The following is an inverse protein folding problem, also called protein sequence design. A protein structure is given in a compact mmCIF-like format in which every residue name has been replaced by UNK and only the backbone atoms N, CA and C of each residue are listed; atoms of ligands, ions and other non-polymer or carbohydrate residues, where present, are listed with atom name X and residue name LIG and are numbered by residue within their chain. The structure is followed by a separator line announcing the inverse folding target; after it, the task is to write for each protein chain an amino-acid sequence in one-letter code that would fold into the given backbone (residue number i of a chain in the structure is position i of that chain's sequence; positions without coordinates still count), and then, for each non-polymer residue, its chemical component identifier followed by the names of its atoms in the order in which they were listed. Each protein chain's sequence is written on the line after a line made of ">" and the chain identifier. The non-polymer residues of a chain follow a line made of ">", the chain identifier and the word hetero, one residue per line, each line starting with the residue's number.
data_IF_341120475598
#
_entry.id   IF_341120475598
#
_cell.length_a   1.000
_cell.length_b   1.000
_cell.length_c   1.000
_cell.angle_alpha   90.00
_cell.angle_beta   90.00
_cell.angle_gamma   90.00
#
_symmetry.space_group_name_H-M   'P 1'
#
loop_
_entity.id
_entity.type
_entity.pdbx_description
1 polymer ?
#
# COMPACT_ATOMS: atom_id res chain seq x y z
N UNK A 1 -1.90 -26.71 -15.60
CA UNK A 1 -2.56 -26.03 -14.48
C UNK A 1 -3.74 -25.84 -14.52
N UNK A 2 -4.88 -26.52 -14.20
CA UNK A 2 -6.44 -25.67 -14.53
C UNK A 2 -6.63 -24.40 -13.98
N UNK A 3 -7.40 -23.77 -14.68
CA UNK A 3 -7.73 -22.65 -14.70
C UNK A 3 -8.64 -21.98 -13.42
N UNK A 4 -8.56 -20.80 -13.07
CA UNK A 4 -9.56 -20.55 -12.06
C UNK A 4 -11.31 -20.79 -12.46
N UNK A 5 -10.97 -20.55 -13.73
CA UNK A 5 -12.54 -21.07 -14.11
C UNK A 5 -12.90 -22.34 -14.33
N UNK A 6 -11.83 -22.84 -14.71
CA UNK A 6 -11.92 -24.69 -14.72
C UNK A 6 -12.09 -24.98 -13.25
N UNK A 7 -11.85 -24.57 -12.27
CA UNK A 7 -12.28 -24.26 -10.77
C UNK A 7 -13.32 -24.51 -10.46
N UNK A 8 -13.90 -22.95 -11.07
CA UNK A 8 -15.17 -22.53 -10.39
C UNK A 8 -16.52 -23.72 -11.22
N UNK A 9 -16.00 -24.19 -12.30
CA UNK A 9 -16.92 -24.55 -13.08
C UNK A 9 -17.43 -25.90 -12.75
N UNK A 10 -16.26 -26.67 -12.50
CA UNK A 10 -15.87 -28.10 -11.52
C UNK A 10 -16.93 -27.80 -10.21
N UNK A 11 -16.86 -27.08 -9.86
CA UNK A 11 -17.49 -26.57 -7.95
C UNK A 11 -18.55 -26.25 -8.13
N UNK A 12 -19.40 -25.97 -9.81
CA UNK A 12 -20.50 -25.90 -9.85
C UNK A 12 -21.25 -27.42 -10.78
N UNK A 13 -20.69 -28.33 -11.15
CA UNK A 13 -20.70 -29.44 -11.53
C UNK A 13 -20.90 -30.21 -10.35
N UNK A 14 -20.46 -30.21 -9.03
CA UNK A 14 -20.38 -31.11 -8.22
C UNK A 14 -20.88 -30.39 -7.70
N UNK A 15 -21.68 -29.17 -7.32
CA UNK A 15 -22.85 -29.03 -6.32
C UNK A 15 -23.89 -29.73 -7.26
N UNK A 16 -24.04 -29.06 -8.67
CA UNK A 16 -25.38 -29.81 -8.86
C UNK A 16 -25.41 -31.33 -8.51
N UNK A 17 -24.37 -31.90 -8.96
CA UNK A 17 -24.47 -33.61 -8.75
C UNK A 17 -24.36 -34.13 -6.99
N UNK A 18 -24.33 -32.97 -5.93
CA UNK A 18 -24.75 -33.38 -4.73
C UNK A 18 -26.46 -33.52 -4.55
N UNK A 19 -27.09 -31.89 -5.72
CA UNK A 19 -28.40 -32.05 -5.21
C UNK A 19 -28.75 -33.02 -5.87
N UNK A 20 -28.61 -33.39 -6.97
CA UNK A 20 -29.16 -34.68 -7.88
C UNK A 20 -29.05 -36.11 -6.62
N UNK A 21 -28.02 -36.14 -6.18
CA UNK A 21 -28.31 -37.18 -5.27
C UNK A 21 -28.94 -36.92 -3.88
N UNK A 22 -29.06 -35.12 -3.56
CA UNK A 22 -29.78 -35.32 -2.47
C UNK A 22 -31.79 -35.67 -2.86
N UNK A 23 -32.20 -35.50 -3.95
CA UNK A 23 -33.21 -36.44 -4.51
C UNK A 23 -33.51 -37.58 -4.97
N UNK A 24 -31.87 -38.25 -5.13
CA UNK A 24 -31.71 -39.74 -5.11
C UNK A 24 -32.54 -40.77 -3.81
N UNK A 25 -31.29 -39.91 -2.97
CA UNK A 25 -31.45 -40.31 -1.58
C UNK A 25 -32.94 -40.28 -1.13
N UNK A 26 -33.84 -39.10 -1.22
CA UNK A 26 -35.17 -39.14 -0.76
C UNK A 26 -36.07 -40.10 -1.64
N UNK A 27 -35.84 -40.36 -2.79
CA UNK A 27 -36.25 -41.81 -3.50
C UNK A 27 -36.04 -42.57 -3.11
N UNK A 28 -34.44 -42.96 -2.39
CA UNK A 28 -34.21 -44.12 -1.91
C UNK A 28 -34.58 -44.88 -0.28
N UNK A 29 -34.68 -43.63 -0.09
CA UNK A 29 -35.27 -43.58 1.39
C UNK A 29 -37.07 -44.34 1.22
N UNK A 30 -37.89 -43.24 1.19
CA UNK A 30 -38.91 -43.91 0.29
C UNK A 30 -39.29 -45.51 -0.72
N UNK A 31 -38.40 -45.71 -1.04
CA UNK A 31 -38.54 -47.17 -1.87
C UNK A 31 -38.25 -48.29 -0.67
N UNK A 32 -36.69 -47.56 0.09
CA UNK A 32 -36.72 -48.76 1.49
C UNK A 32 -38.03 -49.02 2.06
N UNK A 33 -38.49 -47.66 2.52
CA UNK A 33 -39.22 -47.57 3.80
C UNK A 33 -40.73 -48.48 3.50
N UNK A 34 -40.89 -48.25 1.98
CA UNK A 34 -41.79 -48.84 1.00
C UNK A 34 -42.16 -50.38 1.18
N UNK A 35 -40.26 -51.00 1.08
CA UNK A 35 -39.75 -52.36 1.35
C UNK A 35 -40.28 -53.41 2.23
N UNK A 36 -39.93 -52.16 3.84
CA UNK A 36 -39.96 -52.81 4.79
C UNK A 36 -41.47 -53.09 5.10
N UNK A 37 -42.41 -52.06 4.86
CA UNK A 37 -43.95 -51.78 5.04
C UNK A 37 -44.77 -52.79 4.44
N UNK A 38 -44.14 -53.07 3.23
CA UNK A 38 -44.22 -54.68 2.12
C UNK A 38 -43.30 -55.96 2.80
N UNK A 39 -42.87 -56.09 3.84
CA UNK A 39 -42.55 -57.21 4.66
C UNK A 39 -41.30 -58.00 3.60
N UNK A 40 -40.62 -57.08 3.05
CA UNK A 40 -39.27 -57.33 2.14
C UNK A 40 -38.46 -56.90 2.89
N UNK A 41 -36.67 -57.34 2.49
CA UNK A 41 -35.49 -56.36 3.33
C UNK A 41 -35.19 -55.25 2.35
N UNK A 42 -35.40 -53.98 3.06
CA UNK A 42 -34.56 -52.73 2.15
C UNK A 42 -33.41 -52.75 1.73
N UNK A 43 -33.23 -52.47 0.61
CA UNK A 43 -31.65 -52.26 -0.23
C UNK A 43 -31.03 -51.42 0.50
N UNK A 44 -29.89 -51.62 -0.03
CA UNK A 44 -28.46 -50.44 0.82
C UNK A 44 -28.17 -49.63 -0.18
N UNK A 45 -29.50 -49.07 -0.91
CA UNK A 45 -29.27 -47.49 -2.20
C UNK A 45 -29.14 -46.52 -1.21
N UNK A 46 -29.61 -46.02 -0.27
CA UNK A 46 -29.73 -45.10 0.54
C UNK A 46 -28.42 -45.05 1.03
N UNK A 47 -27.71 -45.97 1.55
CA UNK A 47 -26.46 -45.81 2.36
C UNK A 47 -25.18 -45.54 1.08
N UNK A 48 -25.24 -46.11 -0.30
CA UNK A 48 -24.29 -45.99 -0.94
C UNK A 48 -24.45 -44.52 -1.60
N UNK A 49 -25.54 -44.05 -1.67
CA UNK A 49 -25.82 -42.90 -1.97
C UNK A 49 -25.49 -41.50 -1.21
N UNK A 50 -25.30 -41.70 0.04
CA UNK A 50 -24.93 -41.08 1.50
C UNK A 50 -23.43 -41.19 1.08
N UNK A 51 -22.79 -42.60 0.92
CA UNK A 51 -21.11 -42.44 0.77
C UNK A 51 -20.67 -42.04 -0.15
N UNK A 52 -21.62 -41.80 -1.66
CA UNK A 52 -21.36 -41.02 -2.51
C UNK A 52 -20.96 -39.07 -2.39
N UNK A 53 -22.60 -38.91 -1.36
CA UNK A 53 -22.20 -37.45 -1.44
C UNK A 53 -21.30 -37.65 -0.04
N UNK A 54 -21.03 -38.17 0.53
CA UNK A 54 -18.91 -37.82 1.19
C UNK A 54 -18.13 -36.91 0.37
N UNK A 55 -18.16 -38.20 -0.83
CA UNK A 55 -16.82 -38.50 -1.41
C UNK A 55 -17.29 -36.86 -2.12
N UNK A 56 -18.20 -36.57 -2.88
CA UNK A 56 -18.67 -34.99 -3.40
C UNK A 56 -18.72 -33.64 -2.46
N UNK A 57 -18.97 -33.80 -0.85
CA UNK A 57 -18.58 -32.94 -0.13
C UNK A 57 -17.01 -32.60 -0.28
N UNK A 58 -16.38 -33.83 0.30
CA UNK A 58 -14.77 -34.01 0.38
C UNK A 58 -14.25 -33.52 -0.98
N UNK A 59 -14.48 -33.19 -2.23
CA UNK A 59 -13.80 -32.54 -3.38
C UNK A 59 -13.93 -31.49 -3.36
N UNK A 60 -15.82 -30.91 -2.65
CA UNK A 60 -15.61 -29.68 -3.14
C UNK A 60 -15.25 -29.02 -2.07
N UNK A 61 -15.12 -29.23 -0.41
CA UNK A 61 -13.77 -28.66 0.40
C UNK A 61 -12.53 -28.84 -0.31
N UNK A 62 -12.21 -28.92 -1.25
CA UNK A 62 -10.90 -29.22 -1.23
C UNK A 62 -10.42 -28.11 -2.87
N UNK A 63 -12.17 -28.31 -3.16
CA UNK A 63 -12.16 -26.96 -4.45
C UNK A 63 -11.75 -25.87 -4.25
N UNK A 64 -12.75 -25.64 -2.70
CA UNK A 64 -13.00 -24.51 -2.66
C UNK A 64 -11.55 -23.95 -1.49
N UNK A 65 -10.81 -24.73 -0.94
CA UNK A 65 -9.69 -24.41 -0.45
C UNK A 65 -8.57 -23.86 -1.30
N UNK A 66 -8.82 -24.79 -2.41
CA UNK A 66 -7.80 -24.52 -3.67
C UNK A 66 -8.37 -23.21 -4.48
N UNK A 67 -9.13 -22.73 -4.41
CA UNK A 67 -9.76 -21.57 -5.13
C UNK A 67 -9.56 -20.21 -4.19
N UNK A 68 -9.52 -20.54 -2.79
CA UNK A 68 -9.24 -19.46 -1.60
C UNK A 68 -7.62 -19.23 -1.69
N UNK A 69 -7.34 -20.35 -1.83
CA UNK A 69 -5.74 -20.26 -1.65
C UNK A 69 -4.83 -19.03 -3.28
N UNK A 70 -5.43 -19.58 -4.22
CA UNK A 70 -5.56 -19.05 -5.75
C UNK A 70 -5.80 -17.70 -5.39
N UNK A 71 -6.75 -17.04 -4.86
CA UNK A 71 -7.30 -15.75 -4.66
C UNK A 71 -6.56 -15.31 -3.68
N UNK A 72 -6.18 -16.04 -2.57
CA UNK A 72 -4.98 -14.86 -1.89
C UNK A 72 -3.72 -15.04 -2.75
N UNK A 73 -3.43 -15.76 -2.84
CA UNK A 73 -1.96 -15.58 -3.80
C UNK A 73 -2.00 -14.50 -5.15
N UNK A 74 -2.83 -14.62 -5.52
CA UNK A 74 -3.18 -13.13 -6.64
C UNK A 74 -3.00 -11.71 -5.97
N UNK A 75 -4.29 -11.59 -4.71
CA UNK A 75 -4.11 -10.68 -4.04
C UNK A 75 -2.64 -10.58 -3.62
N UNK A 76 -2.01 -11.23 -3.05
CA UNK A 76 -0.25 -11.06 -2.68
C UNK A 76 0.37 -10.56 -3.75
N UNK A 77 0.05 -11.12 -4.85
CA UNK A 77 0.79 -10.38 -6.56
C UNK A 77 0.78 -9.55 -6.60
N UNK A 78 -0.68 -8.52 -6.39
CA UNK A 78 -1.33 -7.43 -6.93
C UNK A 78 -0.65 -6.22 -5.97
N UNK A 79 -0.70 -6.59 -4.33
CA UNK A 79 0.02 -5.57 -3.46
C UNK A 79 1.44 -5.53 -3.70
N UNK A 80 2.21 -6.79 -4.10
CA UNK A 80 3.42 -6.65 -4.22
C UNK A 80 3.83 -5.68 -5.45
N UNK A 81 3.35 -6.40 -7.01
CA UNK A 81 3.36 -5.18 -7.87
C UNK A 81 3.27 -3.60 -7.71
N UNK A 82 1.90 -3.11 -6.39
CA UNK A 82 1.71 -1.72 -6.49
C UNK A 82 2.76 -1.20 -5.64
N UNK A 83 3.44 -1.57 -4.61
CA UNK A 83 4.31 -1.86 -3.37
C UNK A 83 5.61 -1.06 -4.71
N UNK A 84 5.94 -2.34 -5.51
CA UNK A 84 7.50 -2.26 -6.53
C UNK A 84 6.84 -0.79 -7.29
N UNK A 85 6.04 -0.66 -8.19
CA UNK A 85 5.54 0.51 -9.09
C UNK A 85 5.22 1.22 -8.32
N UNK A 86 4.86 1.20 -6.99
CA UNK A 86 5.59 3.14 -5.97
C UNK A 86 7.05 3.48 -5.28
N UNK A 87 7.46 2.15 -5.38
CA UNK A 87 9.23 2.82 -5.13
C UNK A 87 9.71 3.31 -6.15
N UNK A 88 9.51 2.35 -7.78
CA UNK A 88 10.24 3.11 -9.00
C UNK A 88 9.24 4.53 -8.97
N UNK A 89 8.05 4.53 -8.46
CA UNK A 89 7.73 6.39 -8.96
C UNK A 89 8.49 7.13 -8.02
N UNK A 90 9.02 6.88 -6.27
CA UNK A 90 9.60 7.38 -5.42
C UNK A 90 11.06 7.97 -5.73
N UNK A 91 11.69 6.35 -6.11
CA UNK A 91 12.71 6.80 -7.08
C UNK A 91 13.20 8.04 -8.10
N UNK A 92 11.97 8.40 -8.71
CA UNK A 92 11.98 9.13 -9.79
C UNK A 92 11.67 10.56 -9.05
N UNK A 93 11.13 10.60 -8.14
CA UNK A 93 10.65 11.95 -7.41
C UNK A 93 11.54 12.18 -6.32
N UNK A 94 12.08 11.44 -5.58
CA UNK A 94 13.49 11.11 -4.46
C UNK A 94 14.91 12.39 -5.72
N UNK A 95 15.30 12.05 -7.05
CA UNK A 95 16.01 12.64 -7.77
C UNK A 95 15.54 13.71 -8.07
N UNK A 96 14.45 14.37 -8.19
CA UNK A 96 13.54 15.38 -8.37
C UNK A 96 13.93 16.68 -6.97
N UNK A 97 13.70 15.79 -5.99
CA UNK A 97 13.34 16.29 -4.61
C UNK A 97 14.94 16.57 -4.19
N UNK A 98 15.93 16.07 -4.59
CA UNK A 98 17.57 16.38 -4.19
C UNK A 98 17.61 17.44 -5.32
N UNK A 99 17.35 17.62 -6.31
CA UNK A 99 17.46 19.08 -7.25
C UNK A 99 16.97 19.83 -6.61
N UNK A 100 15.69 19.84 -6.12
CA UNK A 100 15.30 21.01 -5.85
C UNK A 100 16.04 21.93 -4.17
N UNK A 101 16.32 20.63 -3.20
CA UNK A 101 17.01 21.03 -2.00
C UNK A 101 18.11 21.47 -2.88
N UNK A 102 19.18 21.41 -3.65
CA UNK A 102 20.20 21.97 -4.02
C UNK A 102 20.06 23.26 -4.57
N UNK A 103 19.13 23.44 -5.07
CA UNK A 103 18.52 25.12 -6.11
C UNK A 103 18.05 25.77 -4.43
N UNK A 104 17.26 25.07 -3.52
CA UNK A 104 17.10 25.82 -2.56
C UNK A 104 18.85 26.46 -1.81
N UNK A 105 19.62 25.50 -1.15
CA UNK A 105 20.58 25.88 -0.86
C UNK A 105 21.51 26.71 -1.97
N UNK A 106 21.68 26.41 -2.91
CA UNK A 106 22.14 27.61 -3.97
C UNK A 106 21.56 29.17 -3.55
N UNK A 107 20.19 29.18 -3.70
CA UNK A 107 19.44 30.61 -3.55
C UNK A 107 19.75 30.78 -1.98
N UNK A 108 19.44 30.20 -0.81
CA UNK A 108 19.57 30.37 0.41
C UNK A 108 21.57 31.04 0.48
N UNK A 109 22.80 30.73 -0.03
CA UNK A 109 23.89 30.73 0.04
C UNK A 109 24.09 32.08 -1.23
N UNK A 110 23.32 32.23 -2.08
CA UNK A 110 23.03 33.58 -3.28
C UNK A 110 22.33 34.79 -2.12
N UNK A 111 21.42 34.61 -1.48
CA UNK A 111 20.06 35.33 -0.63
C UNK A 111 21.62 36.27 0.23
N UNK A 112 22.60 36.41 0.80
CA UNK A 112 23.22 37.35 1.64
C UNK A 112 23.84 38.37 0.67
N UNK A 113 24.43 38.14 -0.28
CA UNK A 113 25.36 38.24 -1.20
C UNK A 113 24.25 39.44 -2.30
N UNK A 114 23.10 38.88 -2.12
CA UNK A 114 22.42 39.65 -3.09
C UNK A 114 21.84 40.91 -2.24
N UNK A 115 21.33 40.75 -1.02
CA UNK A 115 20.91 41.69 -0.23
C UNK A 115 21.75 42.71 -0.02
N UNK A 116 23.29 42.58 0.02
CA UNK A 116 24.74 43.28 0.12
C UNK A 116 24.57 44.26 -0.72
N UNK A 117 24.34 43.56 -1.93
CA UNK A 117 24.51 44.41 -3.00
C UNK A 117 23.20 45.21 -3.66
N UNK A 118 21.98 44.89 -3.36
CA UNK A 118 21.07 45.87 -3.11
C UNK A 118 20.90 46.78 -2.36
N UNK A 119 21.50 46.69 -0.81
CA UNK A 119 21.99 47.42 0.43
C UNK A 119 23.12 48.57 0.06
N UNK A 120 24.02 47.90 -1.15
CA UNK A 120 24.77 49.06 -1.48
C UNK A 120 24.36 49.88 -2.91
N UNK A 121 23.94 49.07 -3.43
CA UNK A 121 23.57 50.19 -5.16
C UNK A 121 22.00 50.73 -3.83
N UNK A 122 21.09 50.20 -3.50
CA UNK A 122 19.75 51.39 -3.21
C UNK A 122 20.35 52.22 -1.73
N UNK A 123 21.76 52.08 -1.20
CA UNK A 123 22.79 53.43 -0.22
C UNK A 123 21.83 54.64 -0.28
N UNK A 124 21.34 54.39 1.04
CA UNK A 124 20.92 56.23 1.18
C UNK A 124 19.74 56.95 0.68
N UNK A 125 18.61 56.31 -0.37
CA UNK A 125 17.46 56.60 -1.04
C UNK A 125 16.50 55.68 -0.09
N UNK A 126 16.65 55.39 0.93
CA UNK A 126 15.58 55.17 2.09
C UNK A 126 15.56 56.15 3.11
N UNK A 127 16.61 57.13 3.54
CA UNK A 127 16.41 58.20 4.18
C UNK A 127 15.54 59.52 4.41
N UNK A 128 14.87 59.28 2.92
CA UNK A 128 13.47 59.97 2.42
C UNK A 128 12.05 59.48 1.66
N UNK A 129 11.95 58.22 2.77
CA UNK A 129 10.52 58.24 2.22
C UNK A 129 10.60 56.40 2.45
N UNK A 130 10.38 55.70 3.55
CA UNK A 130 9.33 55.07 4.28
C UNK A 130 9.44 53.60 3.59
N UNK A 131 10.21 53.22 2.42
CA UNK A 131 9.91 52.35 1.32
C UNK A 131 10.90 51.17 1.16
N UNK A 132 11.54 50.81 2.87
CA UNK A 132 12.28 49.73 2.44
C UNK A 132 11.63 48.47 3.26
N UNK A 133 10.25 48.99 4.03
CA UNK A 133 8.94 48.29 4.16
C UNK A 133 8.03 47.46 3.54
N UNK A 134 8.18 47.60 1.64
CA UNK A 134 7.67 46.72 1.17
C UNK A 134 8.62 45.81 0.38
N UNK A 135 9.63 45.50 0.66
CA UNK A 135 10.78 43.99 0.36
C UNK A 135 9.89 43.00 1.14
N UNK A 136 9.37 43.18 2.43
CA UNK A 136 8.66 42.16 3.23
C UNK A 136 7.20 42.29 3.24
N UNK A 137 6.44 42.79 2.12
CA UNK A 137 5.22 42.13 2.52
C UNK A 137 4.68 42.58 1.00
N UNK A 138 4.59 40.51 0.32
CA UNK A 138 3.94 40.44 -0.89
C UNK A 138 4.23 39.27 -1.12
N UNK A 139 3.41 37.85 -0.57
CA UNK A 139 2.40 37.03 -1.17
C UNK A 139 1.72 36.21 -0.27
N UNK A 140 0.60 36.81 -0.31
CA UNK A 140 -0.64 35.96 0.95
C UNK A 140 -1.30 35.10 0.28
N UNK A 141 -1.69 33.71 0.16
CA UNK A 141 -2.90 32.98 0.15
C UNK A 141 -2.19 31.45 -1.05
N UNK A 142 -2.45 30.80 -1.28
CA UNK A 142 -3.26 29.59 0.25
C UNK A 142 -2.16 28.15 -0.75
N UNK A 143 -2.26 27.51 0.33
CA UNK A 143 -1.69 25.77 0.14
C UNK A 143 -0.09 25.45 -0.29
N UNK A 144 0.76 26.25 0.43
CA UNK A 144 2.12 26.33 0.91
C UNK A 144 1.98 24.50 0.82
N UNK A 145 2.91 23.75 -0.14
CA UNK A 145 3.04 22.54 0.41
C UNK A 145 3.97 21.98 1.63
N UNK A 146 3.66 21.67 2.80
CA UNK A 146 4.11 21.94 4.18
C UNK A 146 5.73 21.13 3.93
N UNK A 147 6.10 20.50 3.03
CA UNK A 147 7.06 19.73 2.63
C UNK A 147 8.54 20.78 2.43
N UNK A 148 8.00 21.52 0.96
CA UNK A 148 8.24 22.38 0.61
C UNK A 148 9.30 23.98 1.33
N UNK A 149 7.92 24.03 2.38
CA UNK A 149 8.05 24.92 3.70
C UNK A 149 9.32 24.35 4.73
N UNK A 150 9.08 22.83 5.04
CA UNK A 150 10.34 22.54 5.80
C UNK A 150 11.80 22.51 4.91
N UNK A 151 11.69 22.39 3.32
CA UNK A 151 12.89 22.36 2.78
C UNK A 151 13.59 23.63 2.73
N UNK A 152 12.64 25.07 2.51
CA UNK A 152 13.09 25.72 2.63
C UNK A 152 13.87 26.66 3.61
N UNK A 153 12.97 25.88 5.35
CA UNK A 153 13.65 26.34 6.70
C UNK A 153 14.83 25.47 6.55
N UNK A 154 14.93 24.21 6.01
CA UNK A 154 15.85 23.54 6.51
C UNK A 154 17.53 24.15 5.29
N UNK A 155 17.19 24.41 4.19
CA UNK A 155 18.26 25.28 3.08
C UNK A 155 18.80 26.45 3.77
N UNK A 156 17.66 27.46 4.37
CA UNK A 156 18.05 28.96 4.35
C UNK A 156 17.67 29.68 5.89
N UNK A 157 17.23 28.64 6.76
CA UNK A 157 16.88 29.11 8.32
C UNK A 157 15.75 29.84 8.05
N UNK A 158 14.71 30.23 8.85
CA UNK A 158 13.17 30.73 9.22
C UNK A 158 13.55 32.33 8.35
N UNK A 159 15.01 32.48 8.28
CA UNK A 159 15.22 33.90 7.49
C UNK A 159 14.95 34.24 6.14
N UNK A 160 15.35 33.12 5.45
CA UNK A 160 15.01 32.78 4.09
C UNK A 160 13.46 33.01 4.00
N UNK A 161 12.77 31.48 4.30
CA UNK A 161 10.93 31.28 4.69
C UNK A 161 10.36 32.67 5.05
N UNK A 162 10.97 33.74 6.17
CA UNK A 162 10.26 34.81 5.88
C UNK A 162 10.65 35.75 4.72
N UNK A 163 11.40 36.14 4.43
CA UNK A 163 11.68 37.23 3.29
C UNK A 163 11.02 36.63 2.09
N UNK A 164 10.69 35.49 1.85
CA UNK A 164 9.77 35.12 0.76
C UNK A 164 8.13 35.09 1.23
N UNK A 165 7.58 35.59 2.27
CA UNK A 165 6.55 36.42 2.31
C UNK A 165 6.01 34.40 3.42
N UNK A 166 6.59 33.51 3.73
CA UNK A 166 6.54 32.83 4.61
C UNK A 166 6.63 32.15 5.63
N UNK A 167 5.12 32.97 6.22
CA UNK A 167 4.89 32.64 8.20
C UNK A 167 4.46 31.57 8.22
N UNK A 168 5.23 31.01 9.11
CA UNK A 168 4.92 29.27 9.60
C UNK A 168 5.57 29.35 11.08
N UNK A 169 4.54 28.25 11.89
CA UNK A 169 4.72 27.84 13.20
C UNK A 169 6.19 26.57 12.83
N UNK A 170 6.62 26.28 12.01
CA UNK A 170 7.22 25.24 12.04
C UNK A 170 8.82 26.18 12.51
N UNK A 171 9.30 25.37 13.46
CA UNK A 171 10.76 25.31 13.82
C UNK A 171 11.81 25.00 13.16
N UNK A 172 12.69 25.65 13.31
CA UNK A 172 14.16 24.92 12.10
C UNK A 172 14.56 23.57 12.48
N UNK A 173 14.46 23.28 13.97
CA UNK A 173 14.22 21.78 14.18
C UNK A 173 13.57 20.56 13.71
N UNK A 174 12.62 21.16 13.00
CA UNK A 174 11.00 20.31 12.92
C UNK A 174 11.17 20.53 11.01
N UNK A 175 12.61 21.47 10.44
CA UNK A 175 12.51 21.13 9.29
C UNK A 175 12.94 19.97 8.52
N UNK A 176 12.98 19.66 7.29
CA UNK A 176 13.21 18.62 6.66
C UNK A 176 13.37 18.73 5.26
N UNK A 177 14.52 18.11 4.52
CA UNK A 177 14.91 18.33 3.32
C UNK A 177 13.75 17.38 2.53
N UNK A 178 13.47 18.06 0.85
CA UNK A 178 12.37 16.83 0.53
C UNK A 178 13.01 15.47 -0.51
N UNK A 179 14.27 15.35 0.26
CA UNK A 179 15.07 14.12 -0.13
C UNK A 179 14.86 13.57 0.80
N UNK A 180 14.98 13.95 2.00
CA UNK A 180 14.79 13.13 3.19
C UNK A 180 13.59 12.74 3.35
N UNK A 181 12.48 13.47 3.20
CA UNK A 181 11.09 13.29 3.43
C UNK A 181 10.37 12.42 2.23
N UNK A 182 11.39 12.08 0.60
CA UNK A 182 11.24 10.91 0.38
C UNK A 182 11.65 9.63 0.54
N UNK A 183 12.98 10.06 1.33
CA UNK A 183 13.85 8.87 1.98
C UNK A 183 12.80 7.71 3.25
N UNK A 184 11.93 8.63 3.54
CA UNK A 184 11.37 7.98 5.00
C UNK A 184 9.95 7.31 3.91
N UNK A 185 9.24 7.97 2.70
CA UNK A 185 8.76 7.12 2.44
C UNK A 185 9.19 6.24 1.85
N UNK A 186 10.03 6.07 1.38
CA UNK A 186 11.03 4.93 0.44
C UNK A 186 11.04 3.86 1.93
N UNK A 187 11.66 4.29 2.92
CA UNK A 187 11.50 3.43 4.11
C UNK A 187 10.17 2.60 4.64
N UNK A 188 9.04 3.57 4.65
CA UNK A 188 7.41 2.95 4.34
C UNK A 188 7.47 2.04 3.62
N UNK A 189 7.51 2.20 1.96
CA UNK A 189 7.03 1.11 0.83
C UNK A 189 8.05 0.45 0.93
N UNK A 190 9.35 0.21 1.35
CA UNK A 190 10.17 -1.04 1.45
C UNK A 190 9.47 -2.11 2.70
N UNK A 191 9.10 -1.35 3.74
CA UNK A 191 8.28 -2.26 5.00
C UNK A 191 7.41 -2.67 4.58
N UNK A 192 6.36 -2.05 4.04
CA UNK A 192 5.07 -2.75 2.89
C UNK A 192 5.51 -3.64 1.93
N UNK A 193 6.87 -3.61 1.61
CA UNK A 193 7.63 -4.83 0.42
C UNK A 193 7.38 -6.28 1.52
N UNK A 194 8.17 -6.04 2.90
CA UNK A 194 8.96 -7.01 3.62
C UNK A 194 7.43 -7.55 3.98
N UNK A 195 6.42 -6.64 4.53
CA UNK A 195 5.08 -7.17 5.31
C UNK A 195 4.23 -8.09 3.69
N UNK A 196 4.85 -8.02 3.22
CA UNK A 196 3.98 -8.67 1.66
C UNK A 196 4.69 -9.98 1.60
N UNK A 197 5.98 -9.85 1.79
CA UNK A 197 6.95 -11.02 1.94
C UNK A 197 6.83 -12.37 2.78
N UNK A 198 6.44 -11.44 4.06
CA UNK A 198 6.69 -12.25 5.65
C UNK A 198 5.16 -12.83 5.27
N UNK A 199 4.03 -12.66 4.55
CA UNK A 199 3.07 -13.23 3.99
C UNK A 199 2.86 -14.39 3.43
N UNK A 200 4.27 -14.69 2.49
CA UNK A 200 4.58 -15.99 1.75
C UNK A 200 4.10 -17.29 2.15
N UNK A 201 3.80 -18.43 1.30
CA UNK A 201 3.69 -19.29 1.79
C UNK A 201 4.91 -19.75 1.68
N UNK A 202 5.76 -19.46 0.93
CA UNK A 202 7.19 -20.01 1.42
C UNK A 202 7.37 -19.71 2.74
N UNK A 203 8.48 -21.04 3.43
CA UNK A 203 8.53 -20.31 5.01
C UNK A 203 9.73 -20.44 5.21
N UNK A 204 10.72 -20.20 4.03
CA UNK A 204 12.00 -19.09 4.57
C UNK A 204 12.03 -17.71 3.83
N UNK A 205 11.12 -17.78 2.91
CA UNK A 205 11.27 -16.48 2.64
C UNK A 205 10.15 -15.63 3.53
N UNK A 206 9.63 -15.96 4.27
CA UNK A 206 8.54 -15.25 5.32
C UNK A 206 9.20 -14.81 6.71
N UNK A 207 10.11 -16.06 6.87
CA UNK A 207 11.28 -15.79 7.79
C UNK A 207 12.10 -14.83 7.62
N UNK A 208 12.46 -14.65 6.85
CA UNK A 208 13.65 -14.01 6.32
C UNK A 208 13.09 -12.42 6.38
N UNK A 209 12.01 -12.58 5.83
CA UNK A 209 11.33 -11.09 5.82
C UNK A 209 10.99 -10.65 7.07
N UNK A 210 10.51 -11.38 8.23
CA UNK A 210 10.06 -11.24 9.79
C UNK A 210 11.59 -10.77 9.95
N UNK A 211 12.61 -11.24 10.03
CA UNK A 211 13.98 -10.69 10.38
C UNK A 211 14.37 -9.38 9.97
N UNK A 212 14.01 -8.86 8.57
CA UNK A 212 14.75 -7.79 8.10
C UNK A 212 13.73 -6.65 8.45
N UNK A 213 12.00 -7.33 8.75
CA UNK A 213 11.51 -6.14 9.56
C UNK A 213 11.07 -5.80 11.07
N UNK A 214 12.20 -6.80 11.65
CA UNK A 214 12.61 -6.60 13.30
C UNK A 214 13.66 -5.67 13.21
N UNK A 215 14.70 -5.74 12.01
CA UNK A 215 15.57 -5.37 11.84
C UNK A 215 15.34 -4.04 12.05
N UNK A 216 14.47 -3.47 10.66
CA UNK A 216 14.11 -2.26 10.61
C UNK A 216 13.51 -1.35 11.65
N UNK A 217 12.36 -1.97 12.24
CA UNK A 217 11.84 -1.71 13.85
C UNK A 217 12.53 -1.30 14.61
N UNK A 218 13.98 -2.19 15.13
CA UNK A 218 15.22 -1.60 15.71
C UNK A 218 15.95 -0.96 15.72
N UNK A 219 16.20 -0.32 14.23
CA UNK A 219 17.04 0.67 13.63
C UNK A 219 16.08 2.16 13.50
N UNK A 220 14.75 2.01 13.35
CA UNK A 220 13.85 3.22 13.76
C UNK A 220 13.65 4.47 14.74
#
# INVERSE_FOLDING_TARGET
>A
MKTQEDIQTRIGDLRQERERLTGELEKARVEERDALIAGKKPGSTSAAIIARMGTVDEALAELNDRLAATQASAQRNERRKRAEAALHKNSERAKLAEQVDRALVALSEAWPAYVEALRRDLGATSAAGGDLTAVERGLTSKRLAEPLVKALIHAGGGTLARALGIETPIKDRHSLSLAAAEERVAASLRAELLRVRATSPQAHVAREAQQELEKMEKSA
#
